data_IF_760851576561
#
_entry.id   IF_760851576561
#
_cell.length_a   1.000
_cell.length_b   1.000
_cell.length_c   1.000
_cell.angle_alpha   90.00
_cell.angle_beta   90.00
_cell.angle_gamma   90.00
#
_symmetry.space_group_name_H-M   'P 1'
#
loop_
_entity.id
_entity.type
_entity.pdbx_description
1 polymer ?
#
# COMPACT_ATOMS: atom_id res chain seq x y z
N UNK A 1 6.34 10.96 6.08
CA UNK A 1 6.44 11.99 5.18
C UNK A 1 6.16 10.78 3.69
N UNK A 2 5.23 11.52 2.92
CA UNK A 2 4.63 11.09 1.53
C UNK A 2 5.24 11.39 0.59
N UNK A 3 5.57 10.58 -0.47
CA UNK A 3 5.96 10.46 -1.77
C UNK A 3 5.30 10.22 -2.89
N UNK A 4 5.00 10.60 -3.67
CA UNK A 4 4.15 9.99 -4.83
C UNK A 4 5.51 9.83 -5.65
N UNK A 5 5.44 8.72 -6.87
CA UNK A 5 5.85 7.79 -7.60
C UNK A 5 5.34 7.72 -8.86
N UNK A 6 4.94 8.79 -9.51
CA UNK A 6 4.02 8.52 -10.90
C UNK A 6 4.88 8.76 -12.13
N UNK A 7 5.96 8.40 -12.16
CA UNK A 7 7.09 8.66 -13.21
C UNK A 7 7.39 10.46 -13.77
N UNK A 8 6.56 11.58 -13.03
CA UNK A 8 6.98 12.22 -13.58
C UNK A 8 8.40 13.26 -13.44
N UNK A 9 9.39 12.78 -12.10
CA UNK A 9 10.66 12.84 -12.07
C UNK A 9 11.30 12.52 -13.36
N UNK A 10 11.34 11.63 -14.51
CA UNK A 10 12.02 11.42 -15.31
C UNK A 10 11.31 12.09 -16.72
N UNK A 11 10.22 13.00 -16.69
CA UNK A 11 10.13 14.00 -17.59
C UNK A 11 10.40 15.08 -17.64
N UNK A 12 10.43 15.85 -18.92
CA UNK A 12 11.54 17.35 -18.34
C UNK A 12 9.70 17.81 -19.12
N UNK A 13 9.17 17.10 -19.46
CA UNK A 13 7.31 17.83 -19.53
C UNK A 13 5.96 18.04 -18.37
N UNK A 14 5.87 18.98 -17.23
CA UNK A 14 5.04 19.58 -17.75
C UNK A 14 3.76 19.38 -16.23
N UNK A 15 4.12 20.52 -15.12
CA UNK A 15 2.99 20.47 -14.34
C UNK A 15 1.23 19.79 -14.26
N UNK A 16 1.33 18.47 -14.29
CA UNK A 16 0.36 17.38 -13.71
C UNK A 16 -0.16 17.19 -12.44
N UNK A 17 1.45 17.33 -11.71
CA UNK A 17 1.15 17.94 -10.37
C UNK A 17 1.86 19.11 -9.60
N UNK A 18 1.34 19.90 -9.32
CA UNK A 18 1.35 20.63 -8.48
C UNK A 18 2.29 20.83 -7.05
N UNK A 19 3.16 20.98 -7.29
CA UNK A 19 4.07 20.81 -5.43
C UNK A 19 3.17 21.21 -4.58
N UNK A 20 2.37 19.80 -3.83
CA UNK A 20 1.68 19.95 -2.46
C UNK A 20 2.44 20.07 -1.56
N UNK A 21 1.79 20.49 -0.39
CA UNK A 21 2.42 20.45 1.39
C UNK A 21 2.21 19.11 1.33
N UNK A 22 1.23 18.48 0.99
CA UNK A 22 0.94 17.27 1.53
C UNK A 22 1.73 16.05 1.06
N UNK A 23 2.52 16.21 -0.16
CA UNK A 23 3.65 15.04 -0.46
C UNK A 23 4.49 15.72 -1.49
N UNK A 24 5.75 14.64 -1.55
CA UNK A 24 6.84 15.11 -2.56
C UNK A 24 6.71 14.12 -3.61
N UNK A 25 7.68 14.39 -4.80
CA UNK A 25 7.47 13.33 -5.71
C UNK A 25 8.95 12.88 -5.55
N UNK A 26 8.76 11.54 -5.96
CA UNK A 26 9.82 10.64 -5.97
C UNK A 26 9.88 9.12 -6.79
N UNK A 27 11.18 8.80 -7.21
CA UNK A 27 11.32 7.61 -8.32
C UNK A 27 11.23 6.18 -7.59
N UNK A 28 10.91 5.55 -8.56
CA UNK A 28 10.81 3.88 -8.11
C UNK A 28 12.61 3.74 -7.31
N UNK A 29 13.76 4.36 -7.96
CA UNK A 29 14.87 4.08 -7.31
C UNK A 29 15.29 4.72 -5.97
N UNK A 30 14.16 5.97 -5.10
CA UNK A 30 14.57 6.10 -3.87
C UNK A 30 13.44 5.27 -2.95
N UNK A 31 12.36 4.62 -3.73
CA UNK A 31 11.60 3.70 -2.86
C UNK A 31 12.52 2.67 -2.65
N UNK A 32 13.24 1.67 -3.82
CA UNK A 32 14.38 1.00 -3.45
C UNK A 32 14.93 0.99 -2.46
N UNK A 33 15.78 2.20 -2.56
CA UNK A 33 16.98 2.58 -1.91
C UNK A 33 16.39 2.39 -0.56
N UNK A 34 15.09 3.18 0.23
CA UNK A 34 14.55 3.34 1.20
C UNK A 34 14.36 2.25 2.07
N UNK A 35 13.39 1.69 1.26
CA UNK A 35 12.56 -0.04 1.52
C UNK A 35 14.01 -0.67 1.82
N UNK A 36 14.90 -0.87 1.13
CA UNK A 36 16.41 -2.16 1.00
C UNK A 36 17.07 -1.87 2.53
N UNK A 37 16.97 -0.49 3.28
CA UNK A 37 17.22 -0.18 4.61
C UNK A 37 16.57 -0.77 5.95
N UNK A 38 15.56 -1.40 5.28
CA UNK A 38 14.31 -1.87 6.46
C UNK A 38 14.64 -3.16 6.92
N UNK A 39 13.76 -3.25 7.95
CA UNK A 39 13.43 -4.84 8.35
C UNK A 39 11.86 -5.51 8.34
N UNK A 40 11.12 -3.89 8.62
CA UNK A 40 9.93 -4.03 8.04
C UNK A 40 9.08 -3.26 7.57
N UNK A 41 8.05 -3.05 6.64
CA UNK A 41 7.82 -2.62 5.87
C UNK A 41 5.86 -2.64 5.68
N UNK A 42 5.25 -1.47 5.43
CA UNK A 42 3.77 -1.82 5.41
C UNK A 42 3.68 -1.87 3.75
N UNK A 43 2.67 -2.82 3.27
CA UNK A 43 2.38 -2.57 1.95
C UNK A 43 0.79 -2.96 1.45
N UNK A 44 0.08 -2.32 0.88
CA UNK A 44 -1.10 -2.33 0.39
C UNK A 44 -1.30 -2.01 -1.26
N UNK A 45 -2.44 -2.55 -1.67
CA UNK A 45 -2.72 -1.50 -3.14
C UNK A 45 -3.98 -1.62 -3.39
N UNK A 46 -4.11 -0.79 -4.23
CA UNK A 46 -5.57 -0.55 -4.74
C UNK A 46 -5.77 -0.93 -6.02
N UNK A 47 -6.98 -1.29 -6.52
CA UNK A 47 -7.25 -2.36 -7.78
C UNK A 47 -8.30 -1.14 -8.20
N UNK A 48 -8.82 -1.86 -9.99
CA UNK A 48 -10.04 -1.42 -10.79
C UNK A 48 -10.93 -2.37 -9.80
N UNK A 49 -10.85 -2.99 -9.23
CA UNK A 49 -12.37 -3.63 -8.65
C UNK A 49 -11.46 -5.14 -8.28
N UNK A 50 -12.34 -6.35 -7.84
CA UNK A 50 -11.53 -7.02 -7.10
C UNK A 50 -11.38 -8.44 -7.77
N UNK A 51 -11.70 -8.96 -9.27
CA UNK A 51 -10.88 -9.78 -9.59
C UNK A 51 -9.63 -9.64 -10.08
N UNK A 52 -8.91 -10.41 -9.33
CA UNK A 52 -7.09 -10.09 -9.80
C UNK A 52 -7.03 -10.59 -11.59
N UNK A 53 -8.02 -11.68 -11.93
CA UNK A 53 -7.55 -12.19 -13.59
C UNK A 53 -7.61 -11.18 -14.52
N UNK A 54 -8.69 -10.31 -14.16
CA UNK A 54 -8.95 -9.33 -15.66
C UNK A 54 -9.22 -7.45 -14.85
N UNK A 55 -8.75 -7.23 -13.57
CA UNK A 55 -9.06 -6.08 -12.92
C UNK A 55 -7.14 -5.70 -12.81
N UNK A 56 -6.51 -4.56 -13.12
CA UNK A 56 -5.51 -4.29 -12.82
C UNK A 56 -5.34 -3.99 -11.41
N UNK A 57 -4.11 -3.97 -10.67
CA UNK A 57 -3.17 -2.83 -9.83
C UNK A 57 -3.07 -1.39 -10.37
N UNK A 58 -3.77 -0.79 -9.74
CA UNK A 58 -3.57 0.76 -10.09
C UNK A 58 -2.67 1.46 -8.82
N UNK A 59 -2.50 1.09 -8.02
CA UNK A 59 -1.29 1.53 -7.18
C UNK A 59 -1.22 0.83 -6.13
N UNK A 60 0.58 0.72 -5.68
CA UNK A 60 1.23 -0.08 -4.54
C UNK A 60 1.19 0.78 -3.75
N UNK A 61 1.07 0.77 -2.46
CA UNK A 61 1.61 1.86 -1.23
C UNK A 61 2.60 0.61 0.18
N UNK A 62 3.88 1.34 -0.12
CA UNK A 62 4.73 0.58 0.58
C UNK A 62 5.56 1.49 1.71
N UNK A 63 6.37 1.36 2.48
CA UNK A 63 6.84 2.67 3.88
C UNK A 63 7.03 1.76 5.33
N UNK A 64 7.10 2.57 6.19
CA UNK A 64 6.99 2.64 7.17
C UNK A 64 6.42 3.71 8.11
N UNK A 65 6.71 4.25 9.00
CA UNK A 65 5.65 5.15 9.80
C UNK A 65 6.73 6.39 9.57
N UNK A 66 7.54 6.67 9.20
CA UNK A 66 8.57 7.60 8.74
C UNK A 66 8.43 8.34 7.16
N UNK A 67 8.12 6.71 6.44
CA UNK A 67 8.08 7.29 4.63
C UNK A 67 6.97 6.40 4.32
N UNK A 68 6.00 7.03 3.60
CA UNK A 68 5.25 5.82 2.78
C UNK A 68 5.16 6.84 1.19
N UNK A 69 5.23 5.71 0.30
CA UNK A 69 5.38 5.76 -1.05
C UNK A 69 4.18 5.58 -1.84
N UNK A 70 3.74 6.10 -2.64
CA UNK A 70 2.70 6.00 -3.03
C UNK A 70 3.01 6.23 -4.61
N UNK A 71 2.91 4.71 -5.41
CA UNK A 71 3.48 4.19 -6.69
C UNK A 71 1.95 3.94 -7.52
N UNK A 72 2.26 4.63 -8.96
CA UNK A 72 1.36 4.83 -9.64
C UNK A 72 1.85 3.35 -10.38
N UNK A 73 1.08 2.37 -10.81
CA UNK A 73 1.68 1.34 -11.22
C UNK A 73 0.98 1.33 -12.60
N UNK A 74 -0.05 1.89 -13.27
CA UNK A 74 -0.51 2.11 -14.40
C UNK A 74 0.82 2.53 -15.39
N UNK A 75 1.82 3.37 -14.53
CA UNK A 75 3.18 4.10 -15.56
C UNK A 75 4.08 3.73 -15.04
N UNK A 76 4.29 3.55 -13.50
CA UNK A 76 5.57 3.40 -13.29
C UNK A 76 5.88 1.47 -12.59
N UNK A 77 6.98 0.99 -13.54
CA UNK A 77 7.13 -0.58 -13.43
C UNK A 77 7.84 -0.72 -12.07
N UNK A 78 7.06 -1.81 -11.53
CA UNK A 78 7.30 -2.35 -9.95
C UNK A 78 8.38 -3.08 -10.31
N UNK A 79 9.13 -3.57 -11.16
CA UNK A 79 10.26 -4.74 -11.04
C UNK A 79 11.29 -4.54 -10.39
N UNK A 80 11.97 -2.96 -10.23
CA UNK A 80 12.41 -2.61 -9.07
C UNK A 80 12.83 -3.23 -7.60
N UNK A 81 11.33 -3.22 -7.32
CA UNK A 81 11.23 -3.75 -6.15
C UNK A 81 10.79 -5.27 -5.83
N UNK A 82 11.43 -6.49 -6.57
CA UNK A 82 11.84 -7.30 -6.69
C UNK A 82 12.92 -7.71 -5.29
N UNK A 83 13.78 -6.77 -5.31
CA UNK A 83 14.62 -6.96 -4.50
C UNK A 83 13.89 -6.96 -2.74
N UNK A 84 12.81 -5.82 -2.59
CA UNK A 84 12.54 -5.71 -1.32
C UNK A 84 11.46 -6.68 -1.25
N UNK A 85 10.61 -6.95 -2.16
CA UNK A 85 9.73 -7.65 -1.34
C UNK A 85 9.56 -9.69 -1.69
N UNK A 86 10.51 -9.56 -2.67
CA UNK A 86 10.96 -11.22 -2.15
C UNK A 86 12.22 -11.60 -1.03
N UNK A 87 12.42 -10.29 -0.43
CA UNK A 87 13.65 -10.52 0.62
C UNK A 87 13.11 -10.99 1.49
N UNK A 88 13.44 -12.33 2.02
CA UNK A 88 13.03 -13.44 3.51
C UNK A 88 13.49 -12.62 4.54
N UNK A 89 14.58 -10.93 4.33
CA UNK A 89 14.99 -10.51 5.70
C UNK A 89 14.09 -9.65 6.19
N UNK A 90 13.28 -8.85 5.44
CA UNK A 90 12.04 -7.99 5.86
C UNK A 90 10.72 -8.69 5.77
N UNK A 91 10.18 -8.39 6.52
CA UNK A 91 8.71 -8.45 6.92
C UNK A 91 8.16 -7.46 6.18
N UNK A 92 6.90 -7.96 4.91
CA UNK A 92 6.23 -7.08 4.43
C UNK A 92 4.60 -7.55 5.34
N UNK A 93 4.00 -6.32 5.99
CA UNK A 93 2.65 -6.35 6.40
C UNK A 93 1.97 -5.65 5.93
N UNK A 94 0.70 -6.66 5.63
CA UNK A 94 -0.35 -6.46 4.88
C UNK A 94 -2.11 -6.86 5.64
N UNK A 95 -3.07 -5.75 5.61
CA UNK A 95 -3.82 -6.67 5.94
C UNK A 95 -5.19 -7.49 4.92
N UNK A 96 -5.20 -8.95 4.73
CA UNK A 96 -5.82 -9.49 3.58
C UNK A 96 -5.14 -9.65 2.72
N UNK A 97 -3.40 -9.95 3.56
CA UNK A 97 -2.64 -10.37 2.14
C UNK A 97 -2.88 -11.17 0.98
N UNK A 98 -3.88 -12.07 1.06
CA UNK A 98 -4.18 -12.86 0.02
C UNK A 98 -4.43 -12.03 -1.01
N UNK A 99 -5.27 -11.43 -0.88
CA UNK A 99 -5.67 -10.14 -1.88
C UNK A 99 -4.64 -9.89 -2.88
N UNK A 100 -4.07 -8.73 -1.71
CA UNK A 100 -2.98 -7.55 -2.60
C UNK A 100 -1.46 -8.69 -3.34
N UNK A 101 -1.38 -9.93 -2.77
CA UNK A 101 -0.01 -10.76 -3.18
C UNK A 101 -0.43 -11.04 -4.68
N UNK A 102 -2.09 -11.38 -4.68
CA UNK A 102 -2.85 -11.84 -6.07
C UNK A 102 -2.53 -11.10 -7.68
N UNK A 103 -2.58 -9.93 -6.92
CA UNK A 103 -2.28 -8.69 -7.57
C UNK A 103 -1.02 -8.37 -8.08
N UNK A 104 0.08 -8.56 -7.11
CA UNK A 104 1.51 -8.26 -7.37
C UNK A 104 1.59 -9.04 -7.99
N UNK A 105 1.55 -10.87 -7.61
CA UNK A 105 2.28 -11.62 -8.43
C UNK A 105 1.70 -12.07 -9.85
N UNK A 106 0.33 -11.84 -10.03
CA UNK A 106 -0.75 -11.58 -11.67
C UNK A 106 -0.01 -10.30 -12.75
N UNK A 107 0.68 -9.27 -11.83
CA UNK A 107 0.85 -7.80 -12.72
C UNK A 107 2.61 -7.63 -12.75
N UNK A 108 3.48 -8.16 -11.99
CA UNK A 108 4.57 -7.86 -11.87
C UNK A 108 5.27 -9.02 -11.75
N UNK A 109 4.86 -10.19 -11.83
CA UNK A 109 5.42 -11.74 -11.35
C UNK A 109 6.68 -11.54 -10.26
N UNK A 110 6.03 -10.90 -8.91
CA UNK A 110 6.43 -10.70 -7.81
C UNK A 110 6.35 -11.48 -6.86
N UNK A 111 6.63 -12.58 -5.65
CA UNK A 111 6.27 -13.16 -4.62
C UNK A 111 6.83 -12.99 -3.52
N UNK A 112 5.65 -12.10 -2.87
CA UNK A 112 6.35 -11.39 -1.33
C UNK A 112 6.72 -12.69 -0.62
N UNK A 113 7.92 -12.67 -0.20
CA UNK A 113 7.70 -12.97 0.96
C UNK A 113 8.56 -12.76 2.19
N UNK A 114 8.23 -13.68 3.53
CA UNK A 114 8.26 -13.02 4.78
C UNK A 114 6.95 -11.91 5.11
N UNK A 115 5.36 -12.50 4.86
CA UNK A 115 4.38 -11.85 4.94
C UNK A 115 4.12 -11.66 6.38
N UNK A 116 3.50 -10.76 6.73
CA UNK A 116 2.90 -10.96 7.98
C UNK A 116 1.27 -9.84 8.12
N UNK A 117 0.31 -10.89 8.06
CA UNK A 117 -0.86 -10.61 7.75
C UNK A 117 -1.47 -10.36 8.78
N UNK A 118 -2.13 -8.97 9.00
CA UNK A 118 -2.67 -8.03 9.92
C UNK A 118 -4.17 -8.83 10.22
N UNK A 119 -5.07 -8.85 9.34
CA UNK A 119 -5.96 -9.49 9.26
C UNK A 119 -5.90 -10.91 9.74
N UNK A 120 -5.10 -12.09 9.18
CA UNK A 120 -4.96 -13.35 9.93
C UNK A 120 -4.75 -13.60 11.25
N UNK A 121 -3.98 -12.41 11.68
CA UNK A 121 -3.25 -12.62 13.23
C UNK A 121 -4.38 -12.29 14.12
N UNK A 122 -5.53 -11.24 13.35
CA UNK A 122 -6.40 -10.29 14.72
C UNK A 122 -7.46 -11.64 14.66
N UNK A 123 -7.87 -12.44 13.42
CA UNK A 123 -9.07 -13.54 14.04
C UNK A 123 -8.19 -14.86 14.27
N UNK A 124 -7.24 -14.77 14.78
CA UNK A 124 -6.39 -16.09 15.62
C UNK A 124 -6.32 -15.54 17.11
N UNK A 125 -5.91 -14.37 17.20
CA UNK A 125 -5.94 -13.35 18.31
C UNK A 125 -7.29 -13.79 19.18
N UNK A 126 -8.55 -13.41 18.67
CA UNK A 126 -9.78 -13.30 19.03
C UNK A 126 -10.56 -14.50 18.22
N UNK A 127 -10.28 -15.47 18.78
CA UNK A 127 -10.63 -17.08 17.98
C UNK A 127 -11.54 -17.27 17.21
N UNK A 128 -11.44 -16.17 15.76
CA UNK A 128 -12.18 -15.89 14.80
C UNK A 128 -13.84 -15.74 15.50
N UNK A 129 -14.01 -15.13 16.60
CA UNK A 129 -15.10 -14.40 16.85
C UNK A 129 -16.35 -13.84 16.27
N UNK A 130 -17.36 -14.58 15.76
CA UNK A 130 -18.67 -13.79 14.92
C UNK A 130 -18.72 -12.26 15.48
N UNK A 131 -18.99 -11.48 13.74
CA UNK A 131 -19.52 -10.10 14.58
C UNK A 131 -18.68 -9.00 15.53
N UNK A 132 -17.14 -9.72 14.88
CA UNK A 132 -16.03 -8.73 15.98
C UNK A 132 -15.82 -7.74 15.18
N UNK A 133 -15.73 -7.61 13.98
CA UNK A 133 -14.93 -6.82 12.80
C UNK A 133 -13.86 -6.95 12.69
N UNK A 134 -13.53 -7.47 11.40
CA UNK A 134 -12.06 -7.68 11.43
C UNK A 134 -11.30 -6.71 9.91
N UNK A 135 -11.98 -6.13 9.57
CA UNK A 135 -12.27 -5.22 8.05
C UNK A 135 -10.88 -4.29 9.08
N UNK A 136 -9.71 -3.94 8.27
CA UNK A 136 -8.90 -2.64 8.49
C UNK A 136 -9.80 -1.70 9.37
N UNK A 137 -10.77 -1.29 8.81
CA UNK A 137 -11.40 0.20 9.67
C UNK A 137 -11.70 -0.72 11.15
N UNK A 138 -12.20 -1.55 11.79
CA UNK A 138 -12.60 -2.29 12.57
C UNK A 138 -11.12 -2.03 13.34
N UNK A 139 -10.13 -2.73 13.07
CA UNK A 139 -8.92 -2.99 13.86
C UNK A 139 -8.45 -1.84 14.24
N UNK A 140 -8.26 -0.38 13.02
CA UNK A 140 -7.67 0.82 13.17
C UNK A 140 -8.65 1.21 14.43
N UNK A 141 -10.08 0.90 14.48
CA UNK A 141 -11.15 1.98 15.27
C UNK A 141 -10.62 1.21 16.51
N UNK A 142 -9.86 0.46 16.58
CA UNK A 142 -10.06 -1.02 18.07
C UNK A 142 -8.93 -0.07 18.60
N UNK A 143 -7.90 -0.26 18.02
CA UNK A 143 -6.06 -0.35 18.10
C UNK A 143 -5.78 1.27 18.06
N UNK A 144 -6.33 1.78 16.96
CA UNK A 144 -5.68 3.62 17.42
C UNK A 144 -6.33 4.45 17.29
N UNK A 145 -8.11 4.19 17.90
CA UNK A 145 -9.23 4.72 17.74
C UNK A 145 -9.09 5.92 16.12
N UNK A 146 -8.71 5.33 15.22
CA UNK A 146 -8.59 6.06 13.74
C UNK A 146 -10.09 5.32 13.66
N UNK A 147 -11.00 6.64 12.96
CA UNK A 147 -12.17 6.19 11.76
C UNK A 147 -11.75 6.08 10.25
N UNK A 148 -11.58 4.85 9.18
CA UNK A 148 -10.94 5.36 7.91
C UNK A 148 -12.33 5.83 7.03
N UNK A 149 -12.32 6.61 6.33
CA UNK A 149 -13.05 7.03 5.37
C UNK A 149 -13.04 6.36 4.17
N UNK A 150 -14.14 5.21 4.39
CA UNK A 150 -14.55 4.19 3.39
C UNK A 150 -14.49 4.69 1.60
N UNK A 151 -15.40 5.92 1.75
CA UNK A 151 -15.54 6.66 0.48
C UNK A 151 -14.48 6.78 -0.40
N UNK A 152 -13.45 7.21 0.00
CA UNK A 152 -12.24 7.75 -0.78
C UNK A 152 -11.74 5.99 -1.45
N UNK A 153 -11.81 4.99 -0.85
CA UNK A 153 -11.80 3.78 -1.20
C UNK A 153 -12.11 3.30 -3.20
N UNK A 154 -13.46 4.27 -2.67
CA UNK A 154 -15.06 3.71 -3.70
C UNK A 154 -14.09 4.49 -5.01
N UNK A 155 -13.44 5.03 -4.90
CA UNK A 155 -12.93 6.50 -5.78
C UNK A 155 -12.07 5.79 -6.96
N UNK A 156 -11.86 4.26 -6.31
CA UNK A 156 -10.43 3.46 -7.08
C UNK A 156 -11.18 2.65 -8.51
N UNK A 157 -12.63 2.75 -7.97
CA UNK A 157 -13.26 1.49 -8.84
C UNK A 157 -13.72 2.35 -10.18
N UNK A 158 -13.07 2.03 -11.33
CA UNK A 158 -13.57 2.43 -11.97
C UNK A 158 -12.50 3.32 -12.86
N UNK A 159 -11.00 3.49 -12.14
CA UNK A 159 -10.45 4.70 -11.89
C UNK A 159 -9.43 4.65 -13.15
N UNK A 160 -10.13 5.06 -14.67
CA UNK A 160 -9.14 4.59 -16.04
C UNK A 160 -8.44 6.07 -15.93
N UNK A 161 -6.81 6.30 -16.13
CA UNK A 161 -6.33 7.16 -16.78
C UNK A 161 -6.11 8.15 -16.39
N UNK A 162 -6.59 8.73 -15.53
CA UNK A 162 -6.73 9.99 -14.61
C UNK A 162 -5.74 10.12 -13.51
N UNK A 163 -5.15 11.41 -13.10
CA UNK A 163 -3.77 11.07 -12.20
C UNK A 163 -4.56 11.65 -10.85
N UNK A 164 -4.02 10.86 -9.80
CA UNK A 164 -4.37 10.12 -8.12
C UNK A 164 -5.00 11.56 -7.43
N UNK A 165 -6.24 11.71 -6.95
CA UNK A 165 -6.21 13.01 -6.40
C UNK A 165 -5.03 13.22 -5.09
N UNK A 166 -5.17 14.29 -4.49
CA UNK A 166 -4.37 14.56 -3.79
C UNK A 166 -4.29 13.50 -2.07
N UNK A 167 -6.32 13.38 -2.21
CA UNK A 167 -7.19 12.67 -0.60
C UNK A 167 -6.86 11.08 -0.98
N UNK A 168 -6.52 10.82 -2.41
CA UNK A 168 -6.29 9.35 -2.77
C UNK A 168 -4.82 8.96 -2.83
N UNK A 169 -4.15 9.83 -2.79
CA UNK A 169 -2.51 9.55 -2.34
C UNK A 169 -2.32 9.46 -0.98
N UNK A 170 -3.13 10.63 0.04
CA UNK A 170 -3.02 10.41 1.21
C UNK A 170 -3.88 9.54 2.19
N UNK A 171 -5.05 8.77 1.45
CA UNK A 171 -5.42 7.68 1.84
C UNK A 171 -4.89 6.53 1.93
N UNK A 172 -4.04 6.14 0.79
CA UNK A 172 -3.02 5.42 -0.01
C UNK A 172 -1.90 4.93 1.10
N UNK A 173 -1.31 6.35 1.61
CA UNK A 173 0.09 6.42 2.23
C UNK A 173 -0.47 5.72 3.73
N UNK A 174 -1.70 6.46 4.19
CA UNK A 174 -2.10 6.00 5.82
C UNK A 174 -2.43 4.74 5.81
N UNK A 175 -2.93 4.15 4.70
CA UNK A 175 -3.28 2.74 4.80
C UNK A 175 -1.44 1.51 5.33
N UNK A 176 -0.73 2.05 5.20
CA UNK A 176 0.76 1.64 5.41
C UNK A 176 1.32 2.01 6.77
N UNK A 177 0.82 3.12 6.86
CA UNK A 177 1.03 3.53 8.58
C UNK A 177 0.36 2.85 9.31
N UNK A 178 -0.83 2.55 8.95
CA UNK A 178 -1.44 1.94 9.73
C UNK A 178 -1.52 0.17 9.83
N UNK A 179 -1.14 -0.36 9.03
CA UNK A 179 -0.62 -1.71 9.47
C UNK A 179 0.60 -2.02 10.04
N UNK A 180 2.04 -0.99 9.97
CA UNK A 180 2.65 -1.17 11.17
C UNK A 180 2.29 -0.89 12.90
N UNK A 181 1.43 0.38 13.03
CA UNK A 181 1.03 0.50 13.92
C UNK A 181 0.19 -0.55 14.99
N UNK A 182 -0.85 -1.60 13.39
CA UNK A 182 -1.79 -2.45 13.85
C UNK A 182 -0.52 -3.78 14.50
N UNK A 183 0.57 -4.02 13.63
CA UNK A 183 1.43 -5.17 13.98
C UNK A 183 2.10 -5.04 15.42
N UNK A 184 2.32 -3.53 15.65
CA UNK A 184 2.56 -3.36 16.92
C UNK A 184 1.84 -3.68 18.50
N UNK A 185 1.00 -3.63 17.93
CA UNK A 185 -0.35 -3.65 19.10
C UNK A 185 -1.33 -5.04 19.16
N UNK A 186 -0.40 -6.17 18.24
CA UNK A 186 -0.74 -7.50 17.98
C UNK A 186 0.40 -8.35 18.39
N UNK A 187 1.80 -8.45 18.55
CA UNK A 187 3.04 -8.81 19.07
C UNK A 187 2.61 -8.31 20.62
#
# INVERSE_FOLDING_TARGET
MIYLVDGSTHMEFVDLHLPSSDYQLGTIDDVVKYCSTKTVLGVDTETEGLDFTCKKMIMLQIGDNEKQFVIDTRIVDIEPLRKVLENNTITKIFHNAKFDYKFIKKWSNISCENVYDTFLTERVLNCGKDNYGYGLKDVCKRYLNVDINKDVRNQFIGLSGQPFTTPQIIYGAKDVEYLIKIRTHQL
#
